data_IF_835314866111
#
_entry.id   IF_835314866111
#
_cell.length_a   1.000
_cell.length_b   1.000
_cell.length_c   1.000
_cell.angle_alpha   90.00
_cell.angle_beta   90.00
_cell.angle_gamma   90.00
#
_symmetry.space_group_name_H-M   'P 1'
#
loop_
_entity.id
_entity.type
_entity.pdbx_description
1 polymer ?
#
# COMPACT_ATOMS: atom_id res chain seq x y z
N UNK A 1 -21.07 -13.60 22.21
CA UNK A 1 -19.69 -13.15 22.33
C UNK A 1 -19.29 -12.51 21.28
N UNK A 2 -18.37 -13.17 20.52
CA UNK A 2 -18.02 -12.81 19.49
C UNK A 2 -18.57 -11.99 18.45
N UNK A 3 -19.63 -11.42 18.07
CA UNK A 3 -20.44 -10.82 17.40
C UNK A 3 -20.99 -9.44 18.08
N UNK A 4 -21.10 -9.45 19.06
CA UNK A 4 -21.24 -7.79 19.95
C UNK A 4 -20.62 -6.94 19.84
N UNK A 5 -19.00 -7.64 19.94
CA UNK A 5 -18.12 -7.06 20.12
C UNK A 5 -17.61 -6.65 19.15
N UNK A 6 -17.57 -7.39 18.10
CA UNK A 6 -17.38 -6.86 16.40
C UNK A 6 -18.03 -5.64 16.20
N UNK A 7 -19.72 -6.07 16.27
CA UNK A 7 -20.49 -4.35 16.56
C UNK A 7 -19.88 -2.95 17.07
N UNK A 8 -19.55 -3.31 18.40
CA UNK A 8 -18.93 -2.13 19.41
C UNK A 8 -17.54 -1.78 18.90
N UNK A 9 -16.56 -2.75 18.82
CA UNK A 9 -15.59 -2.50 17.92
C UNK A 9 -15.75 -1.43 16.67
N UNK A 10 -16.41 -1.86 15.28
CA UNK A 10 -16.79 -1.15 14.32
C UNK A 10 -17.29 0.37 14.79
N UNK A 11 -18.15 0.65 16.16
CA UNK A 11 -19.00 1.55 16.42
C UNK A 11 -17.56 2.75 16.94
N UNK A 12 -17.08 2.30 17.66
CA UNK A 12 -15.67 2.80 18.45
C UNK A 12 -15.31 3.40 17.20
N UNK A 13 -14.81 2.18 16.16
CA UNK A 13 -14.02 3.11 15.30
C UNK A 13 -14.30 4.21 14.75
N UNK A 14 -15.67 4.18 13.72
CA UNK A 14 -16.08 4.95 13.18
C UNK A 14 -16.63 6.24 14.16
N UNK A 15 -16.50 5.93 15.03
CA UNK A 15 -16.60 7.55 16.25
C UNK A 15 -15.27 7.98 16.01
N UNK A 16 -14.23 7.48 15.97
CA UNK A 16 -12.73 7.94 16.64
C UNK A 16 -12.48 8.43 15.07
N UNK A 17 -12.47 7.71 13.66
CA UNK A 17 -12.77 8.06 12.63
C UNK A 17 -13.15 9.63 12.42
N UNK A 18 -14.60 9.77 12.92
CA UNK A 18 -15.39 10.92 12.62
C UNK A 18 -14.75 12.28 13.84
N UNK A 19 -14.04 11.76 14.84
CA UNK A 19 -13.07 13.06 15.09
C UNK A 19 -12.27 13.51 15.10
N UNK A 20 -11.11 12.70 13.90
CA UNK A 20 -10.36 12.97 13.52
C UNK A 20 -10.34 13.56 12.03
N UNK A 21 -11.63 13.93 11.52
CA UNK A 21 -12.36 14.67 10.36
C UNK A 21 -12.89 15.76 10.77
N UNK A 22 -11.97 16.70 10.02
CA UNK A 22 -12.13 18.30 11.25
C UNK A 22 -13.15 19.44 9.65
N UNK A 23 -12.56 20.15 8.85
CA UNK A 23 -13.52 20.81 8.45
C UNK A 23 -13.99 19.55 7.52
N UNK A 24 -15.52 20.23 7.36
CA UNK A 24 -16.43 19.20 6.59
C UNK A 24 -16.48 17.81 7.20
N UNK A 25 -16.30 17.76 7.97
CA UNK A 25 -16.59 16.26 8.91
C UNK A 25 -17.89 15.48 8.65
N UNK A 26 -18.97 16.30 8.71
CA UNK A 26 -19.94 14.98 8.42
C UNK A 26 -20.07 14.90 6.49
N UNK A 27 -19.93 16.01 5.89
CA UNK A 27 -19.54 15.38 4.55
C UNK A 27 -18.19 14.28 4.23
N UNK A 28 -17.41 14.55 4.61
CA UNK A 28 -16.22 13.67 4.72
C UNK A 28 -16.82 12.34 5.19
N UNK A 29 -17.39 12.29 6.10
CA UNK A 29 -18.29 10.67 6.61
C UNK A 29 -19.03 10.25 5.85
N UNK A 30 -20.08 10.62 5.59
CA UNK A 30 -20.90 10.59 5.09
C UNK A 30 -20.70 10.13 3.16
N UNK A 31 -19.43 10.82 2.92
CA UNK A 31 -18.49 10.04 1.59
C UNK A 31 -18.00 8.91 1.63
N UNK A 32 -17.57 8.44 2.88
CA UNK A 32 -17.45 7.08 3.35
C UNK A 32 -18.26 6.17 3.34
N UNK A 33 -19.13 6.77 4.27
CA UNK A 33 -20.14 5.42 3.99
C UNK A 33 -21.05 5.71 2.97
N UNK A 34 -21.06 6.48 2.03
CA UNK A 34 -21.57 6.52 0.58
C UNK A 34 -20.81 5.52 -0.66
N UNK A 35 -19.72 5.35 -0.14
CA UNK A 35 -18.62 4.28 -0.79
C UNK A 35 -18.93 3.06 -0.19
N UNK A 36 -18.97 2.82 0.94
CA UNK A 36 -19.36 1.75 1.21
C UNK A 36 -20.53 1.36 1.46
N UNK A 37 -21.84 2.10 0.83
CA UNK A 37 -23.13 1.03 0.53
C UNK A 37 -23.64 1.29 -0.90
N UNK A 38 -22.46 1.78 -1.56
CA UNK A 38 -22.96 1.68 -3.44
C UNK A 38 -22.36 0.42 -3.92
N UNK A 39 -22.80 0.01 -4.69
CA UNK A 39 -22.96 -1.36 -5.24
C UNK A 39 -21.58 -1.06 -6.29
N UNK A 40 -21.40 0.02 -7.23
CA UNK A 40 -20.80 0.70 -8.09
C UNK A 40 -19.81 1.48 -7.90
N UNK A 41 -17.92 1.31 -8.36
CA UNK A 41 -17.77 2.56 -8.57
C UNK A 41 -18.07 3.47 -9.18
N UNK A 42 -18.29 4.94 -8.59
CA UNK A 42 -19.25 5.80 -9.13
C UNK A 42 -18.78 7.25 -8.81
N UNK A 43 -18.96 8.43 -9.48
CA UNK A 43 -17.99 9.67 -9.23
C UNK A 43 -18.95 10.14 -7.88
N UNK A 44 -18.59 11.85 -7.49
CA UNK A 44 -18.94 12.16 -6.80
C UNK A 44 -19.90 12.58 -6.59
N UNK A 45 -20.56 12.85 -7.78
CA UNK A 45 -22.00 13.41 -7.99
C UNK A 45 -22.61 11.95 -7.85
N UNK A 46 -22.59 10.97 -8.15
CA UNK A 46 -23.42 9.96 -8.13
C UNK A 46 -23.48 9.70 -6.44
N UNK A 47 -22.51 9.77 -6.21
CA UNK A 47 -22.38 9.08 -4.68
C UNK A 47 -23.51 10.08 -3.91
N UNK A 48 -23.89 11.39 -4.24
CA UNK A 48 -24.66 11.70 -3.72
C UNK A 48 -25.63 11.62 -3.55
N UNK A 49 -26.33 10.46 -4.77
CA UNK A 49 -27.55 10.06 -4.98
C UNK A 49 -27.64 8.51 -3.97
N UNK A 50 -26.39 8.20 -3.21
CA UNK A 50 -26.72 7.30 -2.12
C UNK A 50 -27.40 7.74 -0.83
N UNK A 51 -28.47 6.85 -0.03
CA UNK A 51 -29.16 7.03 0.61
C UNK A 51 -28.32 7.65 1.82
N UNK A 52 -26.88 6.92 1.93
CA UNK A 52 -26.01 7.62 3.04
C UNK A 52 -25.36 8.50 2.87
N UNK A 53 -25.95 9.37 1.90
CA UNK A 53 -25.03 10.56 2.27
C UNK A 53 -26.27 11.92 2.12
N UNK A 54 -26.48 12.58 3.18
CA UNK A 54 -27.88 12.95 3.65
C UNK A 54 -28.08 14.27 3.01
N UNK A 55 -26.78 14.68 2.19
CA UNK A 55 -26.60 16.40 1.92
C UNK A 55 -27.04 16.33 0.10
N UNK A 56 -26.94 17.71 -0.05
CA UNK A 56 -27.03 17.94 -1.39
C UNK A 56 -25.90 17.12 -2.67
N UNK A 57 -25.65 17.32 -3.67
CA UNK A 57 -24.82 17.21 -4.81
C UNK A 57 -23.28 18.09 -4.15
N UNK A 58 -23.85 18.94 -3.99
CA UNK A 58 -22.57 20.39 -4.27
C UNK A 58 -21.77 19.92 -2.55
N UNK A 59 -22.31 19.66 -1.83
CA UNK A 59 -21.40 19.17 -0.62
C UNK A 59 -20.66 17.91 -1.04
N UNK A 60 -20.18 17.30 -1.78
CA UNK A 60 -19.50 16.13 -2.08
C UNK A 60 -18.58 16.72 -2.60
N UNK A 61 -18.18 17.79 -3.84
CA UNK A 61 -17.62 18.77 -4.09
C UNK A 61 -16.42 19.35 -2.73
N UNK A 62 -17.44 20.12 -2.48
CA UNK A 62 -17.18 20.79 -1.21
C UNK A 62 -16.50 20.28 0.28
N UNK A 63 -16.77 18.82 -0.06
CA UNK A 63 -15.52 18.26 1.11
C UNK A 63 -14.74 18.16 0.73
N UNK A 64 -14.26 17.49 -0.44
CA UNK A 64 -13.22 17.54 -0.58
C UNK A 64 -12.34 18.43 -1.06
N UNK A 65 -12.91 19.81 -1.59
CA UNK A 65 -12.21 20.90 -1.82
C UNK A 65 -11.74 21.25 -0.23
N UNK A 66 -13.09 21.88 0.76
CA UNK A 66 -12.43 22.71 1.70
C UNK A 66 -12.39 21.96 3.00
N UNK A 67 -12.79 20.61 2.75
CA UNK A 67 -12.85 19.83 4.35
C UNK A 67 -10.95 19.59 4.57
N UNK A 68 -11.28 19.09 5.96
CA UNK A 68 -9.55 18.12 6.24
C UNK A 68 -9.57 17.31 7.08
N UNK A 69 -8.54 16.68 7.14
CA UNK A 69 -8.25 15.18 7.75
C UNK A 69 -7.15 15.76 8.30
N UNK A 70 -7.18 14.88 10.06
CA UNK A 70 -5.91 15.00 10.47
C UNK A 70 -5.20 13.47 10.38
N UNK A 71 -4.38 13.24 9.57
CA UNK A 71 -3.59 12.42 8.55
C UNK A 71 -2.57 11.97 10.34
N UNK A 72 -2.15 12.73 11.12
CA UNK A 72 -1.45 11.97 12.34
C UNK A 72 -2.68 10.93 12.79
N UNK A 73 -3.67 11.40 13.30
CA UNK A 73 -4.47 10.86 14.12
C UNK A 73 -4.96 9.93 13.50
N UNK A 74 -5.16 9.85 12.01
CA UNK A 74 -5.85 8.63 11.42
C UNK A 74 -4.72 8.12 11.13
N UNK A 75 -3.26 8.04 11.52
CA UNK A 75 -2.30 6.85 11.44
C UNK A 75 -2.37 5.99 12.93
N UNK A 76 -2.77 7.10 13.83
CA UNK A 76 -2.65 6.83 15.53
C UNK A 76 -3.76 5.50 15.36
N UNK A 77 -4.77 6.18 14.77
CA UNK A 77 -6.61 5.09 14.79
C UNK A 77 -5.83 3.63 14.11
N UNK A 78 -5.33 3.74 12.45
CA UNK A 78 -4.69 2.86 12.17
C UNK A 78 -3.84 1.59 12.96
N UNK A 79 -3.14 2.24 13.73
CA UNK A 79 -2.33 1.76 14.10
C UNK A 79 -2.83 1.33 15.37
N UNK A 80 -2.83 1.76 16.23
CA UNK A 80 -3.76 1.15 17.64
C UNK A 80 -4.69 -0.07 17.43
N UNK A 81 -5.70 -0.06 16.16
CA UNK A 81 -7.01 -0.96 15.39
C UNK A 81 -5.84 -2.02 15.36
N UNK A 82 -4.45 -2.21 14.39
CA UNK A 82 -3.72 -3.41 13.98
C UNK A 82 -3.19 -3.73 15.29
N UNK A 83 -3.17 -3.34 16.35
CA UNK A 83 -2.36 -4.09 17.31
C UNK A 83 -3.06 -5.57 17.82
N UNK A 84 -4.94 -4.99 17.71
CA UNK A 84 -5.49 -5.88 18.06
C UNK A 84 -5.82 -7.22 16.64
N UNK A 85 -5.04 -7.23 15.71
CA UNK A 85 -5.08 -7.83 14.25
C UNK A 85 -3.80 -8.30 13.60
N UNK A 86 -3.42 -9.42 14.15
CA UNK A 86 -2.81 -11.22 13.58
C UNK A 86 -1.55 -10.72 12.84
N UNK A 87 -0.99 -11.79 13.25
CA UNK A 87 0.67 -11.73 12.73
C UNK A 87 0.53 -12.85 11.62
N UNK A 88 1.43 -12.91 11.03
CA UNK A 88 1.70 -14.00 9.49
C UNK A 88 3.30 -14.01 10.12
N UNK A 89 3.36 -15.61 10.26
CA UNK A 89 4.17 -16.29 10.88
C UNK A 89 5.14 -15.48 12.57
N UNK A 90 4.50 -14.87 13.02
CA UNK A 90 4.25 -14.63 14.37
C UNK A 90 4.88 -12.99 14.45
N UNK A 91 5.30 -12.59 13.19
CA UNK A 91 5.52 -10.96 13.38
C UNK A 91 4.40 -10.56 12.46
N UNK A 92 4.05 -9.25 12.85
CA UNK A 92 3.28 -7.71 11.51
C UNK A 92 4.14 -8.02 10.12
N UNK A 93 2.89 -8.10 9.26
CA UNK A 93 3.75 -8.40 7.42
C UNK A 93 3.15 -6.99 7.24
N UNK A 94 3.97 -6.31 6.60
CA UNK A 94 3.82 -4.98 5.78
C UNK A 94 4.46 -4.79 4.38
N UNK A 95 3.75 -4.22 3.64
CA UNK A 95 3.71 -3.74 2.26
C UNK A 95 3.63 -2.65 1.51
N UNK A 96 5.32 -2.10 0.90
CA UNK A 96 5.28 -1.02 -0.11
C UNK A 96 4.84 -0.84 -0.82
N UNK A 97 3.75 -0.66 -1.51
CA UNK A 97 3.65 -0.58 -3.07
C UNK A 97 3.26 0.78 -3.90
N UNK A 98 3.65 0.97 -4.83
CA UNK A 98 3.43 2.80 -5.71
C UNK A 98 2.26 1.80 -6.76
N UNK A 99 1.20 2.95 -6.68
CA UNK A 99 0.19 2.60 -8.04
C UNK A 99 -0.28 4.40 -8.31
N UNK A 100 -0.84 4.34 -9.38
CA UNK A 100 -0.96 5.68 -10.26
C UNK A 100 -2.84 6.08 -10.13
N UNK A 101 -2.69 7.92 -10.21
CA UNK A 101 -4.14 7.79 -10.69
C UNK A 101 -4.19 8.40 -11.86
N UNK A 102 -4.37 8.04 -13.22
CA UNK A 102 -4.33 8.75 -14.14
C UNK A 102 -5.10 10.10 -14.71
N UNK A 103 -4.83 11.00 -15.20
CA UNK A 103 -5.07 11.88 -15.32
C UNK A 103 -4.56 12.89 -16.93
N UNK A 104 -4.74 11.69 -17.51
CA UNK A 104 -3.97 12.92 -19.15
C UNK A 104 -4.99 13.75 -19.57
N UNK A 105 -5.86 14.02 -19.44
CA UNK A 105 -7.01 15.16 -19.93
C UNK A 105 -6.89 16.23 -18.61
N UNK A 106 -6.36 15.85 -17.63
CA UNK A 106 -6.62 17.05 -16.53
C UNK A 106 -5.67 18.25 -16.27
N UNK A 107 -5.31 18.64 -17.60
CA UNK A 107 -4.65 20.33 -17.72
C UNK A 107 -4.58 21.29 -16.51
N UNK A 108 -5.35 21.39 -15.98
CA UNK A 108 -5.72 22.14 -14.57
C UNK A 108 -5.53 21.40 -13.14
N UNK A 109 -4.84 20.09 -13.12
CA UNK A 109 -4.25 19.29 -12.15
C UNK A 109 -2.18 19.76 -12.14
N UNK A 110 -2.20 20.09 -10.72
CA UNK A 110 -1.24 20.53 -10.67
C UNK A 110 -0.40 18.88 -10.22
N UNK A 111 0.96 18.88 -10.41
CA UNK A 111 2.06 18.18 -9.00
C UNK A 111 1.61 16.96 -10.72
N UNK A 112 0.82 16.44 -11.49
CA UNK A 112 1.02 15.21 -12.54
C UNK A 112 2.22 15.54 -12.42
N UNK A 113 2.81 13.67 -12.64
CA UNK A 113 4.10 13.18 -13.06
C UNK A 113 3.71 12.32 -14.31
N UNK A 114 5.14 11.94 -15.26
CA UNK A 114 4.53 10.47 -16.16
C UNK A 114 4.99 9.47 -15.39
N UNK A 115 3.90 8.72 -15.62
CA UNK A 115 3.68 7.52 -14.98
C UNK A 115 3.44 6.50 -15.96
N UNK A 116 4.25 4.88 -15.80
CA UNK A 116 3.86 3.87 -16.87
C UNK A 116 2.40 3.59 -15.84
N UNK A 117 1.25 3.17 -17.17
CA UNK A 117 0.56 2.73 -17.15
C UNK A 117 0.45 1.56 -18.09
N UNK A 118 0.10 0.25 -18.44
CA UNK A 118 -0.16 -0.76 -18.64
C UNK A 118 -1.41 -0.96 -19.06
N UNK A 119 -1.76 -0.57 -20.47
CA UNK A 119 -3.02 -0.38 -21.32
C UNK A 119 -2.71 -1.23 -22.07
N UNK A 120 -3.80 -1.94 -22.55
CA UNK A 120 -3.87 -3.44 -23.18
C UNK A 120 -4.36 -3.17 -24.67
N UNK A 121 -3.34 -3.37 -25.56
CA UNK A 121 -3.67 -2.99 -26.72
C UNK A 121 -2.26 -2.41 -27.70
N UNK A 122 -2.23 -2.02 -28.98
CA UNK A 122 -0.91 -1.95 -29.41
C UNK A 122 -1.29 -0.56 -30.51
N UNK A 123 -0.68 0.16 -30.76
CA UNK A 123 0.50 0.86 -29.73
C UNK A 123 0.14 1.46 -28.77
N UNK A 124 0.88 1.50 -27.47
CA UNK A 124 0.29 2.48 -26.70
C UNK A 124 1.88 2.67 -26.08
N UNK A 125 2.54 3.61 -25.66
CA UNK A 125 3.44 4.13 -25.58
C UNK A 125 3.38 3.83 -23.66
N UNK A 126 2.58 3.78 -23.19
CA UNK A 126 2.14 3.12 -21.43
C UNK A 126 2.44 4.10 -20.78
N UNK A 127 2.93 5.46 -20.86
CA UNK A 127 3.16 6.66 -20.09
C UNK A 127 2.02 7.56 -20.26
N UNK A 128 1.32 7.66 -19.18
CA UNK A 128 0.56 8.70 -18.75
C UNK A 128 0.55 9.93 -17.95
N UNK A 129 0.26 11.45 -17.90
CA UNK A 129 0.09 12.40 -16.72
C UNK A 129 -0.55 11.13 -15.77
N UNK A 130 -0.33 11.67 -14.71
CA UNK A 130 -1.19 11.18 -12.99
C UNK A 130 -0.49 11.92 -12.37
N UNK A 131 -0.97 11.38 -10.70
CA UNK A 131 -0.39 11.65 -9.30
C UNK A 131 0.01 9.91 -9.00
N UNK A 132 1.08 9.52 -8.88
CA UNK A 132 1.53 8.79 -8.11
C UNK A 132 1.62 8.45 -6.85
N UNK A 133 0.79 7.42 -6.05
CA UNK A 133 0.73 7.42 -4.53
C UNK A 133 1.81 6.06 -3.96
N UNK A 134 2.15 6.15 -3.25
CA UNK A 134 2.89 4.87 -2.05
C UNK A 134 1.77 4.74 -1.39
N UNK A 135 1.87 3.56 -1.29
CA UNK A 135 1.00 3.12 0.00
C UNK A 135 1.87 1.89 0.55
N UNK A 136 1.59 2.34 2.10
CA UNK A 136 2.04 1.54 3.26
C UNK A 136 1.37 0.49 3.84
N UNK A 137 1.02 -0.60 3.64
CA UNK A 137 0.11 -1.50 4.55
C UNK A 137 0.33 -2.61 5.25
N UNK A 138 -1.01 -3.33 5.91
CA UNK A 138 -0.64 -4.21 6.76
C UNK A 138 -1.06 -5.38 5.53
N UNK A 139 -0.65 -6.63 6.18
CA UNK A 139 -1.03 -8.04 5.61
C UNK A 139 -1.41 -8.82 6.82
N UNK A 140 -3.18 -8.47 6.83
CA UNK A 140 -2.93 -9.32 8.41
C UNK A 140 -3.00 -10.93 8.38
N UNK A 141 -3.22 -11.76 7.42
CA UNK A 141 -3.76 -12.76 7.27
C UNK A 141 -2.91 -13.18 6.83
N UNK A 142 -2.23 -14.70 6.66
CA UNK A 142 -1.34 -15.88 6.14
C UNK A 142 -2.01 -16.16 4.31
N UNK A 143 -3.60 -16.01 4.50
CA UNK A 143 -4.24 -16.05 3.32
C UNK A 143 -5.62 -15.38 3.04
N UNK A 144 -6.20 -15.28 1.80
CA UNK A 144 -6.70 -14.40 1.68
C UNK A 144 -6.55 -12.64 1.09
N UNK A 145 -7.34 -11.90 0.68
CA UNK A 145 -7.08 -10.79 -0.20
C UNK A 145 -7.29 -9.25 0.84
N UNK A 146 -6.99 -9.59 2.07
CA UNK A 146 -7.08 -8.37 2.93
C UNK A 146 -5.30 -7.53 2.78
N UNK A 147 -6.25 -6.36 2.68
CA UNK A 147 -4.49 -5.54 3.19
C UNK A 147 -5.43 -4.45 4.11
N UNK A 148 -4.53 -3.49 5.14
CA UNK A 148 -5.34 -3.05 5.81
C UNK A 148 -4.20 -1.79 5.83
N UNK A 149 -4.41 -0.24 5.41
CA UNK A 149 -3.68 0.93 4.78
C UNK A 149 -3.38 1.52 6.11
N UNK A 150 -2.08 1.57 5.97
CA UNK A 150 -1.28 2.67 7.31
C UNK A 150 -0.96 3.80 7.15
N UNK A 151 -0.26 4.11 5.72
CA UNK A 151 0.09 5.36 5.30
C UNK A 151 -0.27 5.00 4.11
N UNK A 152 -0.50 6.53 3.69
CA UNK A 152 -0.28 6.61 2.10
C UNK A 152 -0.55 8.33 1.90
N UNK A 153 1.01 8.53 0.77
CA UNK A 153 1.42 9.76 0.19
C UNK A 153 1.73 9.37 -1.20
N UNK A 154 1.14 10.85 -1.34
CA UNK A 154 0.98 11.12 -2.77
C UNK A 154 2.99 11.66 -3.26
N UNK A 155 3.22 11.14 -4.31
CA UNK A 155 4.63 11.35 -4.63
C UNK A 155 4.47 12.36 -5.71
N UNK A 156 4.64 13.60 -5.30
CA UNK A 156 4.63 14.91 -6.35
C UNK A 156 6.08 14.91 -7.33
N UNK A 157 6.19 16.06 -7.73
CA UNK A 157 7.58 16.54 -8.42
C UNK A 157 8.57 16.82 -7.78
N UNK A 158 8.42 17.45 -6.79
CA UNK A 158 9.61 17.38 -5.58
C UNK A 158 9.57 16.57 -4.48
N UNK A 159 9.05 15.36 -4.61
CA UNK A 159 9.05 14.45 -4.12
C UNK A 159 10.21 13.69 -3.89
N UNK A 160 10.97 13.12 -2.66
CA UNK A 160 11.81 12.10 -2.55
C UNK A 160 11.84 10.96 -3.53
N UNK A 161 13.14 10.21 -3.39
CA UNK A 161 12.96 9.19 -3.39
C UNK A 161 11.98 8.25 -3.22
N UNK A 162 11.65 7.18 -3.94
CA UNK A 162 10.43 6.21 -3.66
C UNK A 162 10.62 5.69 -2.25
N UNK A 163 12.13 5.17 -2.08
CA UNK A 163 12.77 4.45 -1.00
C UNK A 163 12.70 5.75 0.22
N UNK A 164 13.37 7.24 0.20
CA UNK A 164 12.99 7.67 1.42
C UNK A 164 11.42 7.83 1.47
N UNK A 165 10.54 7.85 1.11
CA UNK A 165 9.01 8.10 1.15
C UNK A 165 8.72 6.48 1.47
N UNK A 166 9.16 5.86 1.52
CA UNK A 166 9.03 4.06 1.85
C UNK A 166 9.39 4.04 3.42
N UNK A 167 10.44 4.46 3.80
CA UNK A 167 11.93 4.64 5.40
C UNK A 167 10.47 6.14 6.39
N UNK A 168 10.18 6.76 5.39
CA UNK A 168 9.47 8.14 6.40
C UNK A 168 8.45 7.61 6.57
N UNK A 169 7.01 7.07 5.92
CA UNK A 169 6.01 6.13 6.14
C UNK A 169 6.26 5.20 7.23
N UNK A 170 6.93 3.81 7.44
CA UNK A 170 7.00 2.82 7.90
C UNK A 170 7.70 3.85 9.52
N UNK A 171 8.85 4.92 9.37
CA UNK A 171 9.32 5.75 10.76
C UNK A 171 7.93 6.39 11.21
N UNK A 172 6.78 6.86 10.47
CA UNK A 172 5.57 7.64 10.38
C UNK A 172 4.50 6.30 11.66
N UNK A 173 4.25 5.20 10.96
CA UNK A 173 3.59 4.19 11.75
C UNK A 173 4.21 3.71 12.98
N UNK A 174 5.45 3.41 12.85
CA UNK A 174 6.15 2.71 14.04
C UNK A 174 5.80 3.45 14.83
N UNK A 175 6.36 5.37 15.21
CA UNK A 175 5.82 6.28 16.09
C UNK A 175 4.42 6.30 16.59
N UNK A 176 3.21 5.93 15.62
CA UNK A 176 2.10 5.89 15.72
C UNK A 176 1.58 4.60 16.62
N UNK A 177 2.35 3.54 16.74
CA UNK A 177 2.45 2.26 17.21
C UNK A 177 2.72 2.61 18.95
N UNK A 178 2.18 1.86 19.82
CA UNK A 178 2.96 1.64 20.97
C UNK A 178 4.23 0.93 21.04
N UNK A 179 5.24 1.22 22.01
CA UNK A 179 6.21 0.96 22.26
C UNK A 179 6.49 -0.48 22.21
N UNK A 180 5.43 -1.30 22.58
CA UNK A 180 5.69 -2.66 22.79
C UNK A 180 5.23 -3.73 21.85
N UNK A 181 4.94 -3.12 20.43
CA UNK A 181 4.30 -3.73 19.27
C UNK A 181 5.65 -4.08 18.31
N UNK A 182 5.21 -4.97 18.48
CA UNK A 182 6.58 -6.29 17.46
C UNK A 182 7.30 -5.46 16.47
N UNK A 183 8.44 -5.53 16.11
CA UNK A 183 8.88 -5.17 15.04
C UNK A 183 8.43 -5.86 13.67
N UNK A 184 8.13 -4.70 12.50
CA UNK A 184 7.44 -5.44 11.79
C UNK A 184 8.52 -6.23 10.53
N UNK A 185 7.86 -6.87 9.80
CA UNK A 185 8.31 -7.04 8.63
C UNK A 185 8.22 -6.35 7.11
N UNK A 186 8.90 -5.83 6.51
CA UNK A 186 8.38 -4.66 5.63
C UNK A 186 8.75 -5.47 4.32
N UNK A 187 7.83 -5.88 3.12
CA UNK A 187 8.11 -6.14 1.79
C UNK A 187 8.26 -5.19 0.94
N UNK A 188 9.21 -5.14 0.22
CA UNK A 188 9.47 -4.41 -1.03
C UNK A 188 10.08 -4.47 -2.56
N UNK A 189 9.63 -4.25 -3.86
CA UNK A 189 10.10 -4.60 -4.84
C UNK A 189 11.52 -4.34 -5.08
N UNK A 190 11.97 -4.38 -6.71
CA UNK A 190 12.88 -4.51 -6.53
C UNK A 190 13.20 -3.00 -7.42
N UNK A 191 12.45 -2.36 -7.83
CA UNK A 191 12.06 -0.68 -7.59
C UNK A 191 12.88 0.00 -6.88
N UNK A 192 12.88 -0.25 -5.57
CA UNK A 192 13.56 0.73 -4.16
C UNK A 192 14.97 0.27 -4.09
N UNK A 193 15.12 1.51 -3.92
CA UNK A 193 16.78 1.55 -4.07
C UNK A 193 18.07 0.92 -2.49
N UNK A 194 18.33 -0.04 -3.40
CA UNK A 194 18.91 -1.02 -2.48
C UNK A 194 20.21 -0.33 -1.22
N UNK A 195 21.10 0.56 -1.70
CA UNK A 195 21.62 1.48 -1.27
C UNK A 195 21.49 2.23 0.43
N UNK A 196 20.19 2.90 -0.01
CA UNK A 196 19.20 4.18 0.69
C UNK A 196 18.93 2.89 2.07
N UNK A 197 18.36 1.19 1.22
CA UNK A 197 17.52 0.58 2.06
C UNK A 197 18.56 -0.27 3.36
N UNK A 198 20.08 -0.58 2.36
CA UNK A 198 20.93 -1.04 3.62
C UNK A 198 21.32 -0.24 4.59
N UNK A 199 21.36 0.86 4.61
CA UNK A 199 21.54 2.33 5.40
C UNK A 199 20.94 2.45 6.08
N UNK A 200 19.49 2.19 5.96
CA UNK A 200 18.71 2.70 7.07
C UNK A 200 18.56 1.83 8.50
N UNK A 201 17.77 2.82 8.96
CA UNK A 201 18.05 2.55 10.83
C UNK A 201 17.02 2.87 11.31
N UNK A 202 15.34 2.19 10.59
CA UNK A 202 14.02 2.34 10.82
C UNK A 202 14.01 1.23 11.63
N UNK A 203 12.80 1.25 12.27
CA UNK A 203 12.19 0.03 13.43
C UNK A 203 11.51 -1.32 12.84
N UNK A 204 12.01 -1.56 11.66
CA UNK A 204 11.53 -2.78 10.32
C UNK A 204 12.67 -3.53 10.47
N UNK A 205 12.22 -4.89 9.59
CA UNK A 205 13.24 -5.44 8.93
C UNK A 205 12.58 -5.97 7.79
N UNK A 206 13.58 -5.59 6.59
CA UNK A 206 12.99 -5.08 4.87
C UNK A 206 13.64 -6.68 4.61
N UNK A 207 12.75 -6.62 3.51
CA UNK A 207 12.56 -8.15 2.81
C UNK A 207 12.43 -7.65 1.47
N UNK A 208 13.49 -7.03 0.39
CA UNK A 208 13.35 -6.66 -0.74
C UNK A 208 13.53 -7.53 -1.20
N UNK A 209 13.18 -7.38 -2.78
CA UNK A 209 13.34 -8.38 -4.11
C UNK A 209 13.93 -7.70 -4.59
N UNK A 210 15.23 -8.38 -5.14
CA UNK A 210 16.51 -8.24 -6.23
C UNK A 210 16.19 -8.12 -7.80
N UNK A 211 16.69 -7.56 -8.33
CA UNK A 211 16.77 -7.42 -9.55
C UNK A 211 17.88 -8.87 -9.74
N UNK A 212 17.57 -9.59 -11.15
CA UNK A 212 18.59 -10.48 -11.36
C UNK A 212 19.76 -10.11 -12.02
N UNK A 213 19.74 -9.46 -12.23
CA UNK A 213 20.93 -8.74 -12.76
C UNK A 213 22.09 -7.69 -11.75
N UNK A 214 21.42 -7.75 -10.25
CA UNK A 214 22.16 -7.28 -9.21
C UNK A 214 23.41 -8.02 -8.91
N UNK A 215 24.91 -7.44 -8.50
CA UNK A 215 25.93 -7.63 -8.42
C UNK A 215 26.09 -6.87 -6.79
N UNK A 216 26.40 -7.68 -5.49
CA UNK A 216 26.51 -7.53 -4.23
C UNK A 216 28.09 -7.62 -4.16
N UNK A 217 28.25 -7.77 -3.24
CA UNK A 217 30.23 -7.60 -2.41
C UNK A 217 29.81 -8.41 -1.49
N UNK A 218 31.40 -9.66 -1.30
CA UNK A 218 31.68 -9.86 0.10
C UNK A 218 32.17 -9.11 1.11
N UNK A 219 32.71 -8.66 2.63
CA UNK A 219 33.40 -7.77 2.97
C UNK A 219 34.91 -8.11 2.84
N UNK A 220 35.65 -7.22 2.40
CA UNK A 220 37.05 -7.46 1.92
C UNK A 220 38.01 -7.96 3.42
N UNK A 221 38.97 -8.97 2.81
CA UNK A 221 39.51 -9.30 3.65
C UNK A 221 40.86 -7.72 4.25
N UNK A 222 40.96 -7.65 5.31
CA UNK A 222 41.72 -6.94 5.77
C UNK A 222 43.33 -7.08 5.76
N UNK A 223 43.65 -6.25 4.71
CA UNK A 223 45.63 -7.23 5.28
C UNK A 223 45.94 -5.69 5.39
N UNK A 224 47.26 -5.72 6.10
CA UNK A 224 47.73 -5.09 6.93
C UNK A 224 49.12 -4.34 5.84
N UNK A 225 48.84 -2.77 5.48
CA UNK A 225 49.46 -3.07 3.77
C UNK A 225 49.38 -0.74 4.53
N UNK A 226 49.98 -0.15 3.24
CA UNK A 226 50.02 1.62 2.81
C UNK A 226 48.78 1.65 2.11
N UNK A 227 47.89 2.74 2.70
CA UNK A 227 47.25 2.63 1.37
C UNK A 227 45.78 2.23 1.96
N UNK A 228 44.83 3.02 0.73
CA UNK A 228 43.37 2.63 1.17
C UNK A 228 42.89 1.71 1.40
N UNK A 229 42.41 0.98 2.27
CA UNK A 229 42.37 -0.50 2.29
C UNK A 229 40.86 -1.11 1.63
N UNK A 230 41.21 -2.21 0.97
CA UNK A 230 40.08 -2.78 -0.46
C UNK A 230 38.51 -2.79 0.62
N UNK A 231 37.69 -1.89 0.01
CA UNK A 231 36.72 -1.69 0.18
C UNK A 231 35.09 -3.02 0.03
N UNK A 232 35.70 -4.11 -1.73
CA UNK A 232 35.18 -5.05 -1.77
C UNK A 232 35.91 -6.08 -1.70
N UNK A 233 35.06 -7.15 -1.57
CA UNK A 233 35.95 -8.38 -1.66
C UNK A 233 35.49 -8.66 -3.19
N UNK A 234 35.47 -10.50 -3.07
CA UNK A 234 34.60 -10.98 -4.13
C UNK A 234 33.24 -10.94 -4.71
N UNK A 235 32.78 -10.67 -6.37
CA UNK A 235 31.84 -10.02 -6.13
C UNK A 235 30.70 -11.26 -6.72
N UNK A 236 30.38 -11.12 -5.61
CA UNK A 236 28.64 -11.84 -5.91
C UNK A 236 27.59 -11.58 -6.71
N UNK A 237 27.63 -12.16 -7.86
CA UNK A 237 26.81 -11.78 -9.03
C UNK A 237 25.36 -12.87 -9.24
N UNK A 238 24.26 -12.14 -8.86
CA UNK A 238 22.90 -13.26 -8.90
C UNK A 238 22.76 -13.61 -10.10
N UNK A 239 23.14 -13.25 -11.50
CA UNK A 239 22.92 -14.46 -12.58
C UNK A 239 24.12 -15.26 -12.94
N UNK A 240 25.03 -15.04 -12.03
CA UNK A 240 26.33 -16.74 -12.32
C UNK A 240 26.49 -17.23 -11.63
N UNK A 241 26.17 -18.19 -10.83
CA UNK A 241 26.07 -19.20 -10.12
C UNK A 241 27.32 -19.21 -10.10
N UNK A 242 28.76 -19.56 -10.17
CA UNK A 242 30.22 -19.93 -10.05
C UNK A 242 30.39 -18.66 -9.16
N UNK A 243 29.62 -17.46 -8.92
CA UNK A 243 30.33 -16.71 -8.10
C UNK A 243 29.14 -16.49 -6.75
N UNK A 244 28.99 -17.28 -6.54
CA UNK A 244 28.04 -17.67 -5.36
C UNK A 244 29.04 -17.99 -3.58
N UNK A 245 29.68 -19.13 -4.20
CA UNK A 245 30.28 -19.89 -2.74
C UNK A 245 29.14 -20.35 -2.21
N UNK A 246 29.77 -21.24 -1.02
CA UNK A 246 29.08 -21.69 -0.39
C UNK A 246 27.78 -20.93 0.62
N UNK A 247 26.73 -21.50 0.62
CA UNK A 247 25.59 -20.76 1.50
C UNK A 247 25.83 -20.90 2.75
N UNK A 248 25.73 -20.05 3.62
CA UNK A 248 25.87 -20.15 5.14
C UNK A 248 24.82 -20.39 5.67
N UNK A 249 23.31 -20.56 5.31
CA UNK A 249 22.15 -21.29 5.74
C UNK A 249 21.19 -21.84 4.53
N UNK A 250 21.13 -23.43 4.17
CA UNK A 250 20.08 -23.89 3.70
C UNK A 250 18.53 -24.24 4.55
N UNK A 251 17.73 -24.72 3.79
CA UNK A 251 16.69 -24.92 3.79
C UNK A 251 15.78 -25.48 2.96
N UNK A 252 15.15 -27.07 2.87
CA UNK A 252 14.49 -27.38 2.00
C UNK A 252 13.48 -27.81 2.25
N UNK A 253 11.91 -27.74 2.09
CA UNK A 253 10.75 -27.98 2.18
C UNK A 253 9.70 -28.58 0.99
N UNK A 254 8.88 -29.30 1.06
CA UNK A 254 8.16 -29.54 -0.23
C UNK A 254 6.79 -28.98 -0.16
N UNK A 255 6.86 -27.83 -0.98
CA UNK A 255 5.05 -27.36 -1.11
C UNK A 255 4.28 -27.58 -2.30
N UNK A 256 2.88 -28.18 -1.89
CA UNK A 256 1.78 -28.91 -2.83
C UNK A 256 1.96 -27.68 -4.36
N UNK A 257 2.15 -26.80 -4.32
CA UNK A 257 1.82 -26.12 -5.28
C UNK A 257 2.67 -25.36 -5.97
N UNK A 258 4.69 -26.04 -5.81
CA UNK A 258 5.92 -25.21 -6.33
C UNK A 258 6.82 -26.61 -6.46
N UNK A 259 6.07 -27.39 -6.00
CA UNK A 259 7.03 -28.65 -5.79
C UNK A 259 8.44 -28.92 -4.61
N UNK A 260 9.38 -29.02 -4.54
CA UNK A 260 10.52 -29.32 -3.81
C UNK A 260 11.40 -27.56 -4.08
N UNK A 261 11.34 -26.91 -2.72
CA UNK A 261 11.95 -25.65 -2.53
C UNK A 261 13.12 -25.22 -1.70
N UNK A 262 14.01 -24.71 -2.35
CA UNK A 262 15.29 -24.59 -1.65
C UNK A 262 15.29 -23.48 -1.57
N UNK A 263 15.64 -23.02 -0.65
CA UNK A 263 16.06 -21.62 0.22
C UNK A 263 17.50 -21.60 0.67
N UNK A 264 18.39 -20.89 0.00
CA UNK A 264 19.99 -20.53 0.19
C UNK A 264 19.98 -19.24 0.59
N UNK A 265 20.88 -18.90 1.53
CA UNK A 265 21.47 -17.76 2.78
C UNK A 265 22.71 -17.30 2.70
N UNK A 266 23.37 -16.30 2.30
CA UNK A 266 24.36 -15.81 2.15
C UNK A 266 24.30 -14.92 2.87
N UNK A 267 25.19 -14.62 4.21
CA UNK A 267 24.83 -13.39 4.61
C UNK A 267 26.81 -12.24 4.93
N UNK A 268 27.04 -11.21 5.64
CA UNK A 268 27.85 -10.20 5.00
C UNK A 268 28.26 -10.15 3.59
N UNK A 269 27.11 -9.62 3.23
CA UNK A 269 26.96 -9.01 1.62
C UNK A 269 26.75 -7.69 1.58
N UNK A 270 27.47 -6.80 0.69
CA UNK A 270 27.04 -5.17 0.47
C UNK A 270 27.26 -5.02 -0.52
N UNK A 271 26.17 -3.75 -0.87
CA UNK A 271 25.93 -3.28 -2.40
C UNK A 271 27.46 -1.90 -2.63
N UNK A 272 27.59 -1.73 -3.78
CA UNK A 272 28.97 -0.93 -3.97
C UNK A 272 29.44 0.31 -3.78
N UNK A 273 28.01 0.91 -3.21
CA UNK A 273 27.74 2.15 -2.61
C UNK A 273 27.55 2.36 -1.04
N UNK A 274 27.24 1.02 -0.60
CA UNK A 274 27.12 0.67 0.67
C UNK A 274 28.00 -0.61 1.85
N UNK A 275 29.39 -0.40 1.30
CA UNK A 275 30.01 -0.93 2.00
C UNK A 275 30.48 -1.61 3.74
N UNK A 276 29.90 -0.30 4.06
CA UNK A 276 29.72 -0.77 5.66
C UNK A 276 28.31 -1.25 6.39
N UNK A 277 27.52 -1.20 5.70
CA UNK A 277 26.10 -1.45 5.54
C UNK A 277 25.75 -2.99 5.00
N UNK A 278 26.17 -4.15 5.01
CA UNK A 278 25.88 -5.34 5.07
C UNK A 278 24.68 -6.15 5.25
N UNK A 279 24.13 -7.15 4.73
CA UNK A 279 22.90 -7.17 4.35
C UNK A 279 22.86 -8.84 4.57
N UNK A 280 22.36 -9.76 4.34
CA UNK A 280 21.61 -11.24 3.98
C UNK A 280 20.95 -11.24 2.05
N UNK A 281 21.74 -11.88 1.29
CA UNK A 281 21.32 -12.44 0.18
C UNK A 281 20.32 -13.83 0.76
N UNK A 282 19.23 -13.41 -0.20
CA UNK A 282 18.08 -15.00 0.23
C UNK A 282 17.94 -15.43 -1.44
N UNK A 283 18.46 -17.08 -2.14
CA UNK A 283 18.01 -17.38 -2.98
C UNK A 283 16.87 -18.53 -2.79
N UNK A 284 15.48 -18.03 -3.99
CA UNK A 284 14.37 -19.22 -3.48
C UNK A 284 14.54 -19.85 -4.73
N UNK A 285 14.74 -21.15 -5.35
CA UNK A 285 14.57 -21.83 -6.10
C UNK A 285 13.44 -22.69 -5.70
N UNK A 286 12.28 -22.93 -6.68
CA UNK A 286 11.35 -23.81 -6.78
C UNK A 286 11.48 -24.94 -7.90
N UNK A 287 10.81 -25.95 -7.51
CA UNK A 287 10.69 -27.12 -8.75
C UNK A 287 10.13 -26.94 -9.89
N UNK A 288 9.15 -25.92 -9.57
CA UNK A 288 7.83 -25.98 -10.96
C UNK A 288 7.01 -24.64 -10.41
N UNK A 289 6.58 -23.71 -11.51
CA UNK A 289 5.62 -23.13 -10.98
C UNK A 289 3.76 -23.49 -11.55
N UNK A 290 3.24 -22.89 -10.99
CA UNK A 290 1.71 -23.44 -11.06
C UNK A 290 1.29 -22.63 -12.59
N UNK A 291 0.80 -23.30 -13.41
CA UNK A 291 0.13 -23.08 -14.68
C UNK A 291 1.82 -22.68 -15.56
N UNK A 292 2.69 -22.83 -15.43
CA UNK A 292 3.94 -22.89 -16.27
C UNK A 292 4.92 -23.71 -16.74
N UNK A 293 5.02 -24.08 -18.02
CA UNK A 293 5.84 -25.36 -18.52
C UNK A 293 7.06 -25.07 -18.60
N UNK A 294 7.68 -23.74 -18.20
CA UNK A 294 8.89 -23.36 -18.38
C UNK A 294 9.71 -23.73 -16.88
N UNK A 295 11.15 -23.54 -16.54
CA UNK A 295 11.57 -23.79 -15.42
C UNK A 295 11.84 -22.47 -15.15
N UNK A 296 11.44 -22.36 -13.59
CA UNK A 296 11.09 -21.77 -12.87
C UNK A 296 12.52 -21.06 -12.67
N UNK A 297 12.38 -19.28 -12.82
CA UNK A 297 13.72 -18.71 -12.43
C UNK A 297 13.75 -18.68 -10.74
N UNK A 298 14.81 -18.33 -10.37
CA UNK A 298 15.25 -18.17 -9.09
C UNK A 298 14.73 -16.34 -8.28
N UNK A 299 13.91 -16.72 -7.15
CA UNK A 299 13.87 -15.26 -6.91
C UNK A 299 14.69 -14.62 -5.62
N UNK A 300 15.31 -13.52 -5.78
CA UNK A 300 16.45 -13.25 -5.34
C UNK A 300 15.71 -11.99 -3.86
N UNK A 301 16.05 -12.32 -3.20
CA UNK A 301 15.77 -11.42 -1.91
C UNK A 301 16.67 -10.60 -1.11
N UNK A 302 16.91 -9.56 -0.52
CA UNK A 302 17.81 -9.09 0.67
C UNK A 302 16.82 -9.28 2.12
N UNK A 303 17.32 -9.54 2.91
CA UNK A 303 16.93 -9.29 4.08
C UNK A 303 18.17 -8.01 4.89
N UNK A 304 17.30 -7.23 5.46
CA UNK A 304 17.87 -6.16 5.86
C UNK A 304 17.40 -5.81 7.42
N UNK A 305 18.06 -5.67 8.21
CA UNK A 305 17.72 -5.47 9.72
C UNK A 305 17.79 -6.56 10.33
N UNK A 306 17.43 -7.07 11.56
CA UNK A 306 17.89 -7.91 12.20
C UNK A 306 18.27 -9.45 11.77
N UNK A 307 18.57 -10.32 12.93
CA UNK A 307 19.37 -11.54 12.63
C UNK A 307 18.40 -12.28 11.28
N UNK A 308 18.85 -13.22 10.49
CA UNK A 308 17.91 -13.67 10.11
C UNK A 308 17.00 -15.36 10.55
N UNK A 309 16.21 -15.39 10.35
CA UNK A 309 15.01 -16.17 10.84
C UNK A 309 15.50 -17.22 10.95
N UNK A 310 15.66 -18.53 11.91
CA UNK A 310 15.96 -19.66 12.18
C UNK A 310 15.69 -20.79 11.13
N UNK A 311 13.96 -20.46 10.48
CA UNK A 311 13.64 -20.61 9.48
C UNK A 311 13.35 -20.38 8.29
N UNK A 312 14.32 -20.21 6.96
CA UNK A 312 14.66 -19.55 5.96
C UNK A 312 13.40 -19.59 5.05
N UNK A 313 12.08 -20.51 5.16
CA UNK A 313 11.02 -20.16 4.46
C UNK A 313 10.35 -19.38 4.70
N UNK A 314 10.29 -19.04 6.25
CA UNK A 314 9.28 -17.75 6.72
C UNK A 314 9.42 -16.36 5.92
N UNK A 315 10.86 -16.34 5.37
CA UNK A 315 11.04 -15.04 4.58
C UNK A 315 9.86 -15.74 3.23
N UNK A 316 10.15 -16.67 2.52
CA UNK A 316 9.51 -16.61 1.34
C UNK A 316 8.04 -16.64 1.46
N UNK A 317 7.89 -16.61 2.50
CA UNK A 317 6.17 -16.88 2.88
C UNK A 317 5.44 -15.28 2.92
N UNK A 318 6.04 -14.91 3.87
CA UNK A 318 6.47 -13.28 3.64
C UNK A 318 6.04 -12.50 2.41
N UNK A 319 7.36 -13.06 1.58
CA UNK A 319 7.60 -12.28 0.42
C UNK A 319 6.14 -12.63 -0.70
N UNK A 320 6.18 -13.68 -0.78
CA UNK A 320 4.01 -13.96 -1.14
C UNK A 320 3.74 -13.73 -1.22
N UNK A 321 3.35 -13.12 0.36
CA UNK A 321 2.25 -12.26 0.43
C UNK A 321 2.16 -10.47 0.29
N UNK A 322 3.12 -10.38 -0.39
CA UNK A 322 3.40 -8.92 -0.89
C UNK A 322 2.56 -8.82 -1.92
N UNK A 323 2.29 -10.11 -2.64
CA UNK A 323 1.41 -10.11 -4.14
C UNK A 323 0.00 -9.52 -3.62
N UNK A 324 -0.84 -9.48 -2.15
CA UNK A 324 -1.84 -9.32 -1.85
C UNK A 324 -2.11 -7.60 -1.97
N UNK A 325 -1.25 -6.92 -2.23
CA UNK A 325 -1.40 -5.38 -2.34
C UNK A 325 -1.90 -4.98 -3.34
N UNK A 326 -1.65 -6.06 -4.70
CA UNK A 326 -2.08 -5.88 -6.07
C UNK A 326 -3.55 -6.30 -6.50
N UNK A 327 -4.01 -7.28 -5.19
CA UNK A 327 -5.48 -7.59 -5.41
C UNK A 327 -6.27 -6.17 -4.43
N UNK A 328 -5.53 -5.75 -3.58
CA UNK A 328 -6.14 -4.29 -2.97
C UNK A 328 -6.13 -3.33 -3.62
N UNK A 329 -4.96 -2.81 -4.36
CA UNK A 329 -4.87 -1.63 -6.04
C UNK A 329 -6.18 -2.32 -7.37
N UNK A 330 -6.48 -3.15 -6.87
CA UNK A 330 -7.49 -3.82 -7.79
C UNK A 330 -8.61 -3.15 -7.34
N UNK A 331 -9.31 -3.60 -5.91
CA UNK A 331 -10.05 -3.47 -5.11
C UNK A 331 -10.69 -2.08 -5.13
N UNK A 332 -9.82 -1.15 -4.86
CA UNK A 332 -9.46 -0.05 -4.57
C UNK A 332 -10.04 0.68 -5.74
N UNK A 333 -9.50 1.02 -6.64
CA UNK A 333 -10.08 1.18 -8.49
C UNK A 333 -11.24 0.69 -8.56
N UNK A 334 -11.56 -0.60 -8.87
CA UNK A 334 -12.66 -1.33 -9.33
C UNK A 334 -13.47 -1.16 -8.57
N UNK A 335 -13.61 -1.13 -7.20
CA UNK A 335 -15.07 -1.86 -6.11
C UNK A 335 -15.58 -0.41 -5.80
N UNK A 336 -14.79 0.40 -4.52
CA UNK A 336 -14.35 1.56 -4.13
C UNK A 336 -14.17 2.66 -4.95
N UNK A 337 -14.36 2.54 -6.24
CA UNK A 337 -13.57 3.59 -6.86
C UNK A 337 -12.86 5.29 -6.57
N UNK A 338 -11.88 4.23 -5.99
CA UNK A 338 -10.59 5.47 -5.68
C UNK A 338 -10.20 6.33 -6.92
N UNK A 339 -9.90 5.82 -8.13
CA UNK A 339 -9.27 6.94 -9.28
C UNK A 339 -10.56 7.15 -9.92
N UNK A 340 -12.28 6.58 -9.51
CA UNK A 340 -13.13 7.31 -10.38
C UNK A 340 -13.43 8.50 -10.31
N UNK A 341 -13.33 9.27 -8.86
CA UNK A 341 -13.72 10.67 -8.87
C UNK A 341 -12.93 11.77 -9.62
N UNK A 342 -12.80 12.91 -10.18
CA UNK A 342 -12.18 13.62 -10.75
C UNK A 342 -11.70 15.03 -10.16
N UNK A 343 -11.02 15.25 -8.68
CA UNK A 343 -11.21 16.27 -8.13
C UNK A 343 -10.02 17.19 -8.89
N UNK A 344 -10.17 18.21 -9.12
CA UNK A 344 -9.04 19.26 -9.88
C UNK A 344 -7.67 19.45 -9.11
N UNK A 345 -7.91 19.50 -7.75
CA UNK A 345 -6.47 19.68 -6.72
C UNK A 345 -6.30 18.46 -6.30
N UNK A 346 -4.74 18.22 -6.03
CA UNK A 346 -3.95 17.44 -5.40
C UNK A 346 -4.18 16.84 -4.35
N UNK A 347 -4.62 18.40 -3.49
CA UNK A 347 -5.29 17.72 -1.92
C UNK A 347 -6.53 16.89 -1.77
N UNK A 348 -7.01 17.58 -2.84
CA UNK A 348 -8.41 16.87 -2.79
C UNK A 348 -8.64 15.43 -2.66
N UNK A 349 -7.71 15.16 -3.77
CA UNK A 349 -7.60 13.28 -3.88
C UNK A 349 -6.67 12.91 -3.04
N UNK A 350 -5.86 13.78 -2.35
CA UNK A 350 -5.27 13.21 -0.73
C UNK A 350 -6.05 13.06 -0.12
N UNK A 351 -7.01 13.84 0.46
CA UNK A 351 -8.07 13.57 1.11
C UNK A 351 -8.91 12.50 0.84
N UNK A 352 -9.15 12.01 -0.65
CA UNK A 352 -10.52 11.23 -0.89
C UNK A 352 -9.18 9.94 -0.75
N UNK A 353 -8.28 9.76 -0.44
CA UNK A 353 -7.31 8.64 -0.62
C UNK A 353 -7.50 8.07 0.44
N UNK A 354 -7.15 9.09 1.65
CA UNK A 354 -7.34 8.73 3.22
C UNK A 354 -8.48 8.48 3.69
N UNK A 355 -10.04 8.65 2.59
CA UNK A 355 -11.28 8.47 2.94
C UNK A 355 -11.56 7.02 2.24
N UNK A 356 -10.84 6.79 1.36
CA UNK A 356 -10.72 5.28 0.93
C UNK A 356 -10.47 4.43 1.80
N UNK A 357 -8.67 5.17 2.34
CA UNK A 357 -8.09 4.11 3.16
C UNK A 357 -8.99 3.64 4.83
N UNK A 358 -9.60 4.43 5.13
CA UNK A 358 -11.02 4.74 6.73
C UNK A 358 -11.60 3.55 6.03
N UNK A 359 -12.39 3.54 4.34
CA UNK A 359 -13.35 2.83 3.91
C UNK A 359 -12.38 1.35 4.09
N UNK A 360 -11.48 0.77 3.79
CA UNK A 360 -11.08 -0.40 3.90
C UNK A 360 -10.65 -1.34 5.35
N UNK A 361 -10.60 0.00 6.35
CA UNK A 361 -10.24 -0.90 7.45
C UNK A 361 -11.95 -1.28 8.34
N UNK A 362 -12.96 -0.22 7.64
CA UNK A 362 -14.01 -0.46 7.67
C UNK A 362 -14.79 -1.89 7.55
N UNK A 363 -14.43 -2.35 6.66
CA UNK A 363 -14.43 -3.32 5.97
C UNK A 363 -14.17 -4.62 6.54
N UNK A 364 -12.68 -4.52 7.06
CA UNK A 364 -12.25 -5.20 7.75
C UNK A 364 -12.61 -5.42 9.04
N UNK A 365 -13.22 -4.72 10.07
CA UNK A 365 -14.11 -4.75 11.04
C UNK A 365 -15.50 -5.54 11.02
N UNK A 366 -15.68 -4.84 10.28
CA UNK A 366 -17.17 -5.82 9.56
C UNK A 366 -16.96 -6.71 8.80
N UNK A 367 -15.90 -7.57 8.69
CA UNK A 367 -15.68 -8.74 8.34
C UNK A 367 -16.73 -10.18 9.40
N UNK A 368 -16.37 -10.07 10.41
CA UNK A 368 -17.00 -11.04 11.31
C UNK A 368 -18.32 -11.22 11.38
N UNK A 369 -19.21 -9.98 10.96
CA UNK A 369 -20.51 -9.54 10.77
C UNK A 369 -21.55 -10.37 9.32
N UNK A 370 -20.19 -10.81 9.20
CA UNK A 370 -20.86 -11.45 7.50
C UNK A 370 -20.72 -12.48 7.11
N UNK A 371 -21.32 -13.63 7.23
CA UNK A 371 -21.19 -14.67 6.69
C UNK A 371 -21.20 -15.07 5.26
N UNK A 372 -20.39 -16.06 5.06
CA UNK A 372 -20.01 -16.51 3.45
C UNK A 372 -21.36 -16.42 2.57
N UNK A 373 -21.79 -15.51 2.42
CA UNK A 373 -22.66 -14.68 1.45
C UNK A 373 -22.16 -14.69 -0.33
N UNK A 374 -22.35 -15.43 -1.06
CA UNK A 374 -22.28 -15.66 -1.97
C UNK A 374 -23.22 -15.33 -3.63
N UNK A 375 -22.93 -14.40 -5.24
CA UNK A 375 -23.83 -14.49 -5.79
C UNK A 375 -24.18 -16.24 -5.85
N UNK A 376 -25.32 -16.31 -6.86
CA UNK A 376 -25.58 -17.15 -7.30
C UNK A 376 -24.76 -18.10 -8.53
N UNK A 377 -23.63 -18.12 -8.66
CA UNK A 377 -22.47 -18.37 -9.50
C UNK A 377 -21.40 -18.61 -8.88
N UNK A 378 -20.94 -17.77 -7.67
CA UNK A 378 -19.67 -18.07 -6.69
C UNK A 378 -19.39 -18.70 -6.03
N UNK A 379 -18.76 -19.48 -6.17
CA UNK A 379 -18.01 -21.21 -6.29
C UNK A 379 -17.41 -21.08 -4.42
N UNK A 380 -18.16 -21.79 -3.66
CA UNK A 380 -17.39 -22.12 -2.47
C UNK A 380 -16.28 -21.98 -2.24
N UNK A 381 -15.59 -20.96 -1.08
CA UNK A 381 -13.89 -21.18 -1.39
C UNK A 381 -13.30 -21.94 -0.03
N UNK A 382 -12.62 -22.77 -0.64
CA UNK A 382 -12.25 -24.19 0.73
C UNK A 382 -11.24 -23.66 1.67
N UNK A 383 -11.35 -22.44 1.90
CA UNK A 383 -10.25 -21.31 3.22
C UNK A 383 -11.66 -21.36 4.29
N UNK A 384 -12.77 -21.00 3.79
CA UNK A 384 -14.06 -20.37 4.15
C UNK A 384 -13.70 -18.72 4.58
N UNK A 385 -13.05 -18.16 3.76
CA UNK A 385 -12.72 -16.91 4.02
C UNK A 385 -13.28 -16.21 3.28
N UNK A 386 -14.13 -14.80 4.11
CA UNK A 386 -14.60 -13.95 3.51
C UNK A 386 -13.66 -12.55 2.80
N UNK A 387 -14.01 -12.34 1.61
CA UNK A 387 -13.70 -11.51 0.55
C UNK A 387 -13.64 -9.87 1.18
N UNK A 388 -12.70 -8.73 0.86
CA UNK A 388 -13.36 -7.37 0.94
C UNK A 388 -14.64 -7.17 -0.07
N UNK A 389 -14.50 -7.64 -1.00
CA UNK A 389 -15.89 -7.13 -2.14
C UNK A 389 -17.57 -8.27 -1.41
N UNK A 390 -17.30 -9.46 -0.52
CA UNK A 390 -18.35 -9.87 -0.13
C UNK A 390 -18.85 -9.20 1.10
N UNK A 391 -18.02 -8.66 2.03
CA UNK A 391 -17.90 -7.12 3.39
C UNK A 391 -18.78 -6.03 2.71
N UNK A 392 -18.07 -5.66 1.67
CA UNK A 392 -18.58 -4.24 0.60
C UNK A 392 -20.34 -4.55 0.30
N UNK A 393 -20.72 -5.77 -0.26
CA UNK A 393 -21.78 -5.65 -0.84
C UNK A 393 -22.81 -6.12 -0.07
N UNK A 394 -22.59 -6.26 1.11
CA UNK A 394 -23.51 -6.57 2.83
C UNK A 394 -23.50 -5.40 3.64
N UNK A 395 -22.74 -3.76 3.38
CA UNK A 395 -22.23 -3.14 4.35
C UNK A 395 -23.25 -2.20 4.48
N UNK A 396 -24.32 -2.36 3.52
CA UNK A 396 -25.86 -1.35 3.48
C UNK A 396 -26.50 -2.08 4.71
N UNK A 397 -26.43 -3.43 5.06
CA UNK A 397 -27.17 -3.83 6.04
C UNK A 397 -26.48 -3.64 7.48
N UNK A 398 -24.90 -3.65 7.56
CA UNK A 398 -24.19 -3.20 8.40
C UNK A 398 -24.10 -1.91 9.09
N UNK A 399 -24.62 -0.80 8.53
CA UNK A 399 -24.32 0.55 8.42
C UNK A 399 -26.15 0.96 9.02
N UNK A 400 -27.23 0.02 8.50
CA UNK A 400 -28.47 0.03 9.13
C UNK A 400 -28.02 0.08 10.84
N UNK A 401 -27.77 -0.67 11.30
CA UNK A 401 -27.84 -1.31 12.67
C UNK A 401 -26.20 -0.21 13.47
N UNK A 402 -24.78 -0.58 12.88
CA UNK A 402 -24.62 0.62 13.18
C UNK A 402 -24.38 2.19 13.22
N UNK A 403 -24.97 2.35 12.33
CA UNK A 403 -25.52 4.28 12.47
C UNK A 403 -24.41 4.87 11.53
N UNK A 404 -24.36 6.17 11.52
CA UNK A 404 -23.58 7.24 11.23
C UNK A 404 -23.34 8.18 12.34
N UNK A 405 -21.90 8.81 12.35
CA UNK A 405 -21.85 9.80 13.65
C UNK A 405 -22.17 11.05 12.99
N UNK A 406 -22.30 11.29 11.48
CA UNK A 406 -22.45 12.06 11.14
C UNK A 406 -23.53 12.91 11.47
N UNK A 407 -23.40 14.14 11.34
CA UNK A 407 -24.85 15.12 12.05
C UNK A 407 -25.81 15.47 10.90
N UNK A 408 -27.47 14.77 11.64
CA UNK A 408 -27.94 15.39 10.08
C UNK A 408 -27.52 16.62 9.70
N UNK A 409 -28.38 16.94 8.45
CA UNK A 409 -27.58 18.24 7.79
C UNK A 409 -28.80 19.12 8.00
N UNK A 410 -28.30 20.96 8.20
CA UNK A 410 -29.32 21.67 8.36
C UNK A 410 -29.08 22.25 6.92
N UNK A 411 -30.93 23.04 7.03
CA UNK A 411 -31.18 23.73 5.95
C UNK A 411 -30.62 24.92 5.89
N UNK A 412 -29.53 25.37 4.50
CA UNK A 412 -29.07 26.21 4.39
C UNK A 412 -30.25 27.16 3.59
N UNK A 413 -30.07 28.75 3.80
CA UNK A 413 -31.08 29.57 2.82
C UNK A 413 -30.04 29.55 1.57
N UNK A 414 -31.02 29.99 0.44
CA UNK A 414 -30.11 30.58 -0.48
C UNK A 414 -28.79 31.28 -0.33
N UNK A 415 -27.59 30.27 -1.04
CA UNK A 415 -26.54 31.45 -1.22
C UNK A 415 -26.84 32.69 -2.00
N UNK A 416 -26.02 33.98 -1.59
CA UNK A 416 -26.22 34.90 -2.33
C UNK A 416 -25.51 34.75 -3.67
N UNK A 417 -25.44 33.42 -4.29
CA UNK A 417 -24.73 33.13 -5.65
C UNK A 417 -23.17 33.70 -5.98
N UNK A 418 -22.71 34.14 -7.05
CA UNK A 418 -22.05 35.41 -7.63
C UNK A 418 -22.27 36.44 -7.53
N UNK A 419 -21.73 37.03 -7.14
CA UNK A 419 -21.75 38.56 -7.45
C UNK A 419 -22.52 38.79 -9.44
N UNK A 420 -22.92 39.86 -9.18
CA UNK A 420 -23.31 40.14 -10.81
C UNK A 420 -22.45 40.78 -11.17
N UNK A 421 -21.96 40.17 -12.57
CA UNK A 421 -20.76 40.66 -13.07
C UNK A 421 -19.73 39.86 -12.87
N UNK A 422 -19.67 38.97 -11.82
CA UNK A 422 -18.22 38.46 -11.77
C UNK A 422 -18.20 37.02 -12.74
N UNK A 423 -16.48 37.63 -13.47
CA UNK A 423 -16.27 36.51 -14.35
C UNK A 423 -14.91 35.82 -13.80
N UNK A 424 -15.30 34.54 -13.54
CA UNK A 424 -14.22 33.56 -12.71
C UNK A 424 -13.29 33.83 -14.01
N UNK A 425 -11.64 33.65 -13.27
CA UNK A 425 -10.45 33.55 -14.11
C UNK A 425 -10.47 32.26 -14.81
N UNK A 426 -10.02 31.59 -16.29
CA UNK A 426 -9.73 30.44 -16.81
C UNK A 426 -8.67 29.71 -15.27
N UNK A 427 -8.90 28.47 -15.60
CA UNK A 427 -8.11 28.00 -14.30
C UNK A 427 -6.51 27.82 -15.26
N UNK A 428 -5.63 27.84 -14.20
CA UNK A 428 -4.02 27.67 -14.63
C UNK A 428 -3.97 26.89 -15.22
N UNK A 429 -3.21 26.47 -16.10
CA UNK A 429 -2.61 24.52 -17.08
C UNK A 429 -1.44 24.92 -16.05
N UNK A 430 -1.19 23.48 -15.74
CA UNK A 430 0.14 22.95 -15.52
C UNK A 430 0.54 22.24 -16.95
N UNK A 431 1.96 21.99 -16.19
CA UNK A 431 2.69 21.33 -17.17
C UNK A 431 2.74 19.53 -16.28
N UNK A 432 2.98 18.76 -17.30
CA UNK A 432 3.45 17.66 -16.77
C UNK A 432 5.18 17.22 -16.01
N UNK A 433 5.22 17.29 -15.16
CA UNK A 433 6.70 17.04 -14.46
C UNK A 433 7.14 15.96 -14.80
N UNK A 434 8.84 15.90 -14.77
CA UNK A 434 9.58 14.70 -14.69
C UNK A 434 10.61 14.93 -13.38
N UNK A 435 10.21 13.47 -12.30
CA UNK A 435 11.19 13.54 -10.98
C UNK A 435 12.64 13.39 -11.44
N UNK A 436 13.17 12.78 -12.40
CA UNK A 436 14.58 13.02 -12.62
C UNK A 436 14.89 13.96 -14.19
N UNK A 437 16.27 14.57 -13.89
CA UNK A 437 15.81 15.65 -14.83
C UNK A 437 16.42 14.83 -16.02
N UNK A 438 16.37 15.48 -17.61
CA UNK A 438 16.81 14.49 -18.85
C UNK A 438 18.34 13.73 -18.53
N UNK A 439 18.54 13.15 -18.31
CA UNK A 439 20.49 13.22 -18.61
C UNK A 439 20.66 13.90 -19.63
N UNK A 440 21.88 14.94 -19.16
CA UNK A 440 22.31 15.71 -20.60
C UNK A 440 22.88 14.96 -21.88
N UNK A 441 21.88 15.44 -22.77
CA UNK A 441 22.13 14.51 -23.81
C UNK A 441 23.84 14.85 -24.54
#
# INVERSE_FOLDING_TARGET
MLETDAWEQLRHFRQELYNDLGLRQDSLFELVDAVLTTPQRSTLVRLSLSTAFRRLWPSTCDALADGSVDVSALRKLFAGTLEDSATVDGRPLWVIDGTNWPRPAARASADRTWEYRPLTGWPQNGIVPAWAYQWLVAVPDVAGSWVLPLDVQRRGPTAESATQVALEQIVAVRHAQAAHTPRPVVTLDSGYDLETLARSTVDADLVVRLAKHRVVYHVAERHPGRGRPRLHGEAFRLADEDTHGQPQLSTRLLHAAYGEVRIDAWTELHVAGAPDAPFSVVRVQVERLPNKKLPPRPLWLAWIGGPLPTDLSVLWRWYLRRFTVEHAFRFLKQTLGWTTVRPRNADAADRWTWLIASACWQLWLARPLVSDVRLPWEHPRPDGLVTPGQVHRHFTGILVRVGTPARAPRKRGKSPGRCKGQRPLPSLHYEVARRTPRPAA
#
